data_IF_829294644863
#
_entry.id   IF_829294644863
#
_cell.length_a   1.000
_cell.length_b   1.000
_cell.length_c   1.000
_cell.angle_alpha   90.00
_cell.angle_beta   90.00
_cell.angle_gamma   90.00
#
_symmetry.space_group_name_H-M   'P 1'
#
loop_
_entity.id
_entity.type
_entity.pdbx_description
1 polymer ?
#
# COMPACT_ATOMS: atom_id res chain seq x y z
N UNK A 1 -4.33 -13.81 11.19
CA UNK A 1 -5.27 -14.04 9.82
C UNK A 1 -5.14 -15.60 9.41
N UNK A 2 -6.26 -16.59 9.41
CA UNK A 2 -5.47 -17.89 9.14
C UNK A 2 -5.55 -18.43 7.68
N UNK A 3 -4.34 -18.48 6.88
CA UNK A 3 -4.12 -19.20 5.74
C UNK A 3 -4.75 -20.39 5.72
N UNK A 4 -5.90 -20.43 5.14
CA UNK A 4 -6.07 -21.77 4.80
C UNK A 4 -5.48 -22.65 3.41
N UNK A 5 -4.53 -23.51 3.95
CA UNK A 5 -4.05 -23.99 3.02
C UNK A 5 -4.39 -25.44 2.51
N UNK A 6 -5.35 -24.38 1.38
CA UNK A 6 -5.95 -25.95 0.77
C UNK A 6 -4.92 -26.41 -0.29
N UNK A 7 -4.00 -27.12 -0.41
CA UNK A 7 -3.58 -28.24 -2.02
C UNK A 7 -4.19 -28.16 -3.13
N UNK A 8 -3.56 -27.05 -4.22
CA UNK A 8 -4.38 -26.54 -5.29
C UNK A 8 -4.31 -27.74 -6.05
N UNK A 9 -5.89 -28.39 -6.78
CA UNK A 9 -5.64 -29.37 -7.67
C UNK A 9 -5.47 -28.97 -8.74
N UNK A 10 -4.92 -29.83 -9.98
CA UNK A 10 -4.36 -29.42 -11.36
C UNK A 10 -5.25 -27.74 -12.22
N UNK A 11 -6.96 -28.55 -12.17
CA UNK A 11 -7.59 -27.06 -12.86
C UNK A 11 -7.90 -26.35 -11.85
N UNK A 12 -7.24 -25.99 -10.29
CA UNK A 12 -7.13 -24.78 -9.93
C UNK A 12 -6.31 -23.88 -10.02
N UNK A 13 -5.22 -24.19 -10.71
CA UNK A 13 -4.02 -23.61 -11.25
C UNK A 13 -4.41 -22.58 -12.46
N UNK A 14 -5.91 -23.15 -13.42
CA UNK A 14 -6.08 -22.20 -14.69
C UNK A 14 -6.94 -21.27 -14.07
N UNK A 15 -7.58 -21.24 -13.23
CA UNK A 15 -8.90 -20.80 -12.61
C UNK A 15 -8.10 -19.56 -11.50
N UNK A 16 -7.01 -19.89 -11.16
CA UNK A 16 -6.11 -19.34 -9.92
C UNK A 16 -5.44 -17.73 -10.93
N UNK A 17 -4.83 -18.91 -12.33
CA UNK A 17 -4.16 -17.72 -12.92
C UNK A 17 -5.10 -16.20 -13.45
N UNK A 18 -6.22 -17.12 -13.83
CA UNK A 18 -7.45 -15.83 -14.49
C UNK A 18 -7.52 -14.95 -13.77
N UNK A 19 -8.14 -15.53 -12.50
CA UNK A 19 -7.99 -14.66 -10.99
C UNK A 19 -7.06 -13.70 -10.70
N UNK A 20 -5.88 -14.06 -10.83
CA UNK A 20 -4.72 -12.93 -10.11
C UNK A 20 -4.24 -11.88 -12.08
N UNK A 21 -4.67 -12.46 -13.12
CA UNK A 21 -4.37 -11.51 -14.10
C UNK A 21 -5.58 -10.38 -13.86
N UNK A 22 -6.99 -10.90 -13.57
CA UNK A 22 -8.25 -9.76 -13.14
C UNK A 22 -8.18 -9.08 -12.37
N UNK A 23 -7.30 -9.44 -11.03
CA UNK A 23 -6.99 -8.05 -9.95
C UNK A 23 -5.75 -7.58 -10.28
N UNK A 24 -4.35 -7.98 -11.06
CA UNK A 24 -3.59 -6.83 -11.78
C UNK A 24 -4.51 -5.70 -12.59
N UNK A 25 -4.75 -6.38 -13.68
CA UNK A 25 -5.76 -5.44 -14.36
C UNK A 25 -6.32 -4.31 -13.46
N UNK A 26 -7.25 -4.77 -12.85
CA UNK A 26 -8.08 -3.93 -12.00
C UNK A 26 -7.17 -3.44 -11.24
N UNK A 27 -5.72 -3.62 -10.54
CA UNK A 27 -5.18 -2.61 -9.95
C UNK A 27 -4.26 -1.52 -10.73
N UNK A 28 -3.92 -1.67 -11.99
CA UNK A 28 -3.44 -0.88 -12.41
C UNK A 28 -3.92 0.52 -12.86
N UNK A 29 -5.35 0.20 -12.77
CA UNK A 29 -6.51 1.79 -13.29
C UNK A 29 -6.92 1.85 -11.96
N UNK A 30 -6.49 1.45 -10.74
CA UNK A 30 -7.56 1.80 -9.80
C UNK A 30 -6.65 3.19 -9.00
N UNK A 31 -4.67 3.11 -9.37
CA UNK A 31 -4.49 4.46 -8.47
C UNK A 31 -4.00 4.98 -9.33
N UNK A 32 -4.34 6.64 -9.25
CA UNK A 32 -3.27 7.62 -9.47
C UNK A 32 -1.92 7.01 -8.65
N UNK A 33 -0.96 6.60 -9.50
CA UNK A 33 0.03 6.15 -9.07
C UNK A 33 0.86 6.66 -7.75
N UNK A 34 0.55 6.21 -6.99
CA UNK A 34 0.84 7.17 -5.75
C UNK A 34 0.40 8.84 -5.87
N UNK A 35 -0.51 9.56 -5.52
CA UNK A 35 -0.74 10.98 -5.83
C UNK A 35 0.45 11.34 -5.49
N UNK A 36 0.85 12.24 -5.68
CA UNK A 36 2.57 12.70 -5.40
C UNK A 36 2.11 13.06 -3.81
N UNK A 37 4.10 12.92 -3.07
CA UNK A 37 4.06 13.18 -1.66
C UNK A 37 4.02 14.68 -1.42
N UNK A 38 3.05 15.57 -1.07
CA UNK A 38 2.49 16.21 -0.95
C UNK A 38 4.02 17.28 -0.35
N UNK A 39 4.57 17.82 -1.36
CA UNK A 39 6.16 18.70 -0.84
C UNK A 39 6.33 19.55 0.25
N UNK A 40 4.90 20.03 0.50
CA UNK A 40 5.23 21.38 1.19
C UNK A 40 4.28 20.14 2.57
N UNK A 41 5.23 20.21 3.65
CA UNK A 41 4.67 20.05 5.43
C UNK A 41 3.65 21.24 5.43
N UNK A 42 2.16 20.96 5.86
CA UNK A 42 1.76 21.83 6.46
C UNK A 42 2.02 22.82 7.34
N UNK A 43 1.89 23.68 7.69
CA UNK A 43 2.43 24.75 8.78
C UNK A 43 2.43 24.02 9.82
N UNK A 44 3.34 23.99 11.19
CA UNK A 44 3.46 23.15 12.21
C UNK A 44 2.20 23.91 12.55
N UNK A 45 1.72 22.75 13.08
CA UNK A 45 0.65 22.55 14.58
C UNK A 45 0.52 23.35 15.75
N UNK A 46 -0.23 23.71 16.42
CA UNK A 46 0.09 23.63 17.76
C UNK A 46 0.60 22.88 19.08
N UNK A 47 0.44 21.28 17.95
CA UNK A 47 1.00 20.26 19.07
C UNK A 47 2.47 20.14 18.43
N UNK A 48 3.01 20.63 17.86
CA UNK A 48 4.58 20.48 17.15
C UNK A 48 5.30 21.56 17.94
N UNK A 49 4.66 22.34 18.88
CA UNK A 49 5.19 23.03 19.74
C UNK A 49 6.51 22.48 20.63
N UNK A 50 5.85 21.49 21.04
CA UNK A 50 6.59 20.61 22.15
C UNK A 50 8.13 19.88 22.12
N UNK A 51 8.13 20.02 20.44
CA UNK A 51 9.77 18.94 20.21
C UNK A 51 10.86 20.21 20.39
N UNK A 52 11.58 20.06 21.71
CA UNK A 52 12.58 20.81 21.62
C UNK A 52 14.27 20.08 20.80
N UNK A 53 14.15 20.74 19.46
CA UNK A 53 15.76 20.46 18.73
C UNK A 53 16.66 20.49 19.94
N UNK A 54 17.03 19.32 20.22
CA UNK A 54 18.31 19.32 20.99
C UNK A 54 19.37 19.39 20.06
N UNK A 55 20.15 20.73 19.40
CA UNK A 55 21.20 20.93 17.89
C UNK A 55 22.36 20.76 19.51
N UNK A 56 23.19 19.60 18.73
CA UNK A 56 24.43 19.47 19.43
C UNK A 56 25.26 20.23 18.38
N UNK A 57 26.48 20.77 19.02
CA UNK A 57 27.22 21.68 18.26
C UNK A 57 28.13 20.82 17.43
#
# INVERSE_FOLDING_TARGET
MTQSGSRPKPDDNAEKRRLDEALEEGLEETFPGSDPVNVTQPAPSKGDQHVKRVGKR
#
